data_IF_730653146893
#
_entry.id   IF_730653146893
#
_cell.length_a   1.000
_cell.length_b   1.000
_cell.length_c   1.000
_cell.angle_alpha   90.00
_cell.angle_beta   90.00
_cell.angle_gamma   90.00
#
_symmetry.space_group_name_H-M   'P 1'
#
loop_
_entity.id
_entity.type
_entity.pdbx_description
1 polymer ?
#
# COMPACT_ATOMS: atom_id res chain seq x y z
N UNK A 1 -8.14 37.66 10.89
CA UNK A 1 -7.93 36.42 9.83
C UNK A 1 -7.69 35.20 11.12
N UNK A 2 -8.63 34.39 11.07
CA UNK A 2 -8.44 33.46 12.37
C UNK A 2 -7.76 31.94 11.78
N UNK A 3 -6.88 31.46 12.31
CA UNK A 3 -5.91 30.19 11.84
C UNK A 3 -7.32 29.08 11.19
N UNK A 4 -6.92 28.10 10.32
CA UNK A 4 -7.09 27.46 9.70
C UNK A 4 -6.86 26.25 10.23
N UNK A 5 -7.66 25.75 11.52
CA UNK A 5 -6.74 24.51 12.04
C UNK A 5 -7.12 23.48 10.68
N UNK A 6 -5.94 22.44 10.66
CA UNK A 6 -6.67 21.96 9.44
C UNK A 6 -6.89 20.52 10.23
N UNK A 7 -8.29 19.89 9.56
CA UNK A 7 -8.76 18.17 9.81
C UNK A 7 -7.45 17.42 9.72
N UNK A 8 -6.50 16.78 10.73
CA UNK A 8 -5.83 15.90 9.99
C UNK A 8 -6.61 14.94 10.59
N UNK A 9 -7.86 14.36 10.58
CA UNK A 9 -7.78 12.72 11.20
C UNK A 9 -8.44 12.13 9.91
N UNK A 10 -7.45 11.33 9.40
CA UNK A 10 -8.45 10.25 8.37
C UNK A 10 -9.41 9.24 9.36
N UNK A 11 -10.86 9.45 8.69
CA UNK A 11 -11.78 9.15 9.15
C UNK A 11 -11.12 7.31 10.02
N UNK A 12 -11.71 7.11 10.91
CA UNK A 12 -11.22 5.70 11.44
C UNK A 12 -12.23 4.51 10.39
N UNK A 13 -12.75 4.65 9.42
CA UNK A 13 -13.49 4.08 8.79
C UNK A 13 -12.58 3.20 7.55
N UNK A 14 -11.43 4.38 7.68
CA UNK A 14 -10.30 4.44 6.22
C UNK A 14 -9.12 4.26 6.63
N UNK A 15 -8.81 4.07 8.32
CA UNK A 15 -7.57 3.13 9.20
C UNK A 15 -7.62 2.02 8.80
N UNK A 16 -6.07 1.76 8.05
CA UNK A 16 -5.73 0.40 7.38
C UNK A 16 -4.95 -0.31 8.41
N UNK A 17 -4.97 -1.57 8.91
CA UNK A 17 -4.11 -2.25 10.05
C UNK A 17 -3.50 -2.98 8.35
N UNK A 18 -2.04 -2.83 8.32
CA UNK A 18 -1.05 -3.38 7.20
C UNK A 18 0.20 -4.50 7.98
N UNK A 19 0.02 -5.53 7.88
CA UNK A 19 0.89 -6.54 7.75
C UNK A 19 2.03 -6.98 6.71
N UNK A 20 3.33 -7.05 6.65
CA UNK A 20 4.38 -7.50 5.45
C UNK A 20 5.01 -8.79 6.11
N UNK A 21 5.15 -9.82 5.51
CA UNK A 21 6.04 -11.15 6.07
C UNK A 21 6.99 -11.49 4.55
N UNK A 22 8.31 -10.89 4.93
CA UNK A 22 8.94 -11.72 3.91
C UNK A 22 9.34 -13.22 4.03
N UNK A 23 9.55 -13.46 2.60
CA UNK A 23 10.27 -15.11 2.78
C UNK A 23 11.27 -15.36 1.64
N UNK A 24 12.29 -16.14 1.48
CA UNK A 24 13.63 -15.76 0.49
C UNK A 24 12.82 -16.44 -0.59
N UNK A 25 13.01 -15.77 -1.35
CA UNK A 25 12.63 -16.78 -3.14
C UNK A 25 13.86 -17.47 -3.70
N UNK A 26 13.82 -16.86 -5.35
CA UNK A 26 15.23 -17.71 -6.16
C UNK A 26 15.81 -16.71 -5.27
N UNK A 27 17.44 -16.99 -6.08
CA UNK A 27 18.70 -16.24 -5.75
C UNK A 27 18.82 -14.98 -6.15
N UNK A 28 19.08 -13.97 -5.07
CA UNK A 28 18.07 -12.38 -5.43
C UNK A 28 17.19 -11.94 -5.15
N UNK A 29 16.08 -12.63 -4.74
CA UNK A 29 14.20 -12.37 -4.49
C UNK A 29 14.19 -12.73 -3.50
N UNK A 30 12.77 -11.93 -3.07
CA UNK A 30 11.87 -12.03 -1.97
C UNK A 30 10.49 -12.56 -2.43
N UNK A 31 9.59 -13.18 -1.80
CA UNK A 31 8.27 -12.57 -1.65
C UNK A 31 7.89 -12.52 -0.95
N UNK A 32 7.51 -11.26 -0.27
CA UNK A 32 6.64 -10.50 0.74
C UNK A 32 4.81 -10.20 0.36
N UNK A 33 4.38 -11.18 1.60
CA UNK A 33 3.25 -11.64 1.64
C UNK A 33 2.76 -10.25 2.55
N UNK A 34 1.81 -9.27 2.03
CA UNK A 34 0.77 -8.55 2.57
C UNK A 34 0.05 -8.75 2.66
N UNK A 35 -0.53 -8.39 3.78
CA UNK A 35 -2.39 -8.46 4.48
C UNK A 35 -2.38 -7.32 5.34
N UNK A 36 -4.19 -6.64 4.34
CA UNK A 36 -4.18 -5.36 4.74
C UNK A 36 -5.63 -5.31 5.52
N UNK A 37 -6.38 -4.90 6.09
CA UNK A 37 -7.59 -4.58 6.44
C UNK A 37 -7.77 -3.42 7.32
N UNK A 38 -9.53 -3.03 6.69
CA UNK A 38 -10.24 -1.72 7.07
C UNK A 38 -11.40 -1.80 7.59
N UNK A 39 -12.40 -0.76 7.95
CA UNK A 39 -13.75 -1.71 8.18
C UNK A 39 -14.47 -1.27 7.02
N UNK A 40 -14.09 -1.11 6.08
CA UNK A 40 -14.57 -1.60 4.61
C UNK A 40 -14.42 -2.41 3.94
N UNK A 41 -13.30 -2.77 3.60
CA UNK A 41 -12.37 -4.26 3.67
C UNK A 41 -12.01 -5.21 4.41
N UNK A 42 -12.47 -5.71 4.88
CA UNK A 42 -12.12 -6.71 6.05
C UNK A 42 -11.23 -8.07 5.59
N UNK A 43 -10.88 -7.93 4.69
CA UNK A 43 -9.43 -8.50 3.74
C UNK A 43 -9.20 -7.88 2.76
N UNK A 44 -7.29 -7.72 2.78
CA UNK A 44 -7.02 -7.31 1.58
C UNK A 44 -5.50 -8.52 1.51
N UNK A 45 -5.12 -9.16 0.54
CA UNK A 45 -4.42 -10.17 0.48
C UNK A 45 -3.63 -9.97 -0.96
N UNK A 46 -1.94 -9.44 -0.85
CA UNK A 46 -0.85 -10.04 -2.50
C UNK A 46 -0.04 -10.40 -2.04
N UNK A 47 0.44 -10.77 -2.88
CA UNK A 47 1.86 -11.20 -2.80
C UNK A 47 3.09 -10.17 -3.65
N UNK A 48 4.14 -9.52 -2.98
CA UNK A 48 4.79 -8.62 -4.18
C UNK A 48 6.35 -9.81 -4.28
N UNK A 49 6.78 -9.23 -5.19
CA UNK A 49 8.39 -9.67 -5.40
C UNK A 49 9.32 -8.49 -5.63
N UNK A 50 10.28 -8.69 -4.28
CA UNK A 50 10.91 -7.41 -4.21
C UNK A 50 12.22 -8.03 -4.65
N UNK A 51 13.37 -7.12 -5.01
CA UNK A 51 15.12 -7.24 -4.80
C UNK A 51 15.67 -7.80 -3.38
N UNK A 52 15.84 -8.91 -3.36
CA UNK A 52 16.80 -9.37 -2.25
C UNK A 52 17.85 -9.79 -2.19
N UNK A 53 18.95 -8.82 -1.86
CA UNK A 53 19.89 -8.99 -1.79
C UNK A 53 20.83 -10.29 -0.73
N UNK A 54 21.58 -11.16 -0.88
CA UNK A 54 22.20 -11.85 -0.22
C UNK A 54 22.45 -11.33 1.25
N UNK A 55 22.54 -11.34 2.46
CA UNK A 55 22.77 -11.20 3.53
C UNK A 55 21.97 -9.65 3.74
N UNK A 56 20.65 -8.79 3.14
CA UNK A 56 19.88 -8.39 3.50
C UNK A 56 18.54 -8.92 4.87
N UNK A 57 18.54 -8.10 5.99
CA UNK A 57 17.47 -8.57 6.88
C UNK A 57 16.35 -8.71 6.34
N UNK A 58 15.30 -9.54 6.94
CA UNK A 58 13.70 -9.74 6.66
C UNK A 58 13.22 -8.46 6.93
N UNK A 59 13.24 -7.76 7.87
CA UNK A 59 12.54 -6.45 8.07
C UNK A 59 12.92 -5.09 7.64
N UNK A 60 14.08 -4.93 7.07
CA UNK A 60 14.38 -3.82 5.83
C UNK A 60 13.79 -4.42 4.05
N UNK A 61 13.77 -5.68 4.00
CA UNK A 61 12.78 -6.54 2.88
C UNK A 61 11.93 -5.80 3.35
N UNK A 62 10.85 -6.41 4.24
CA UNK A 62 9.47 -5.60 4.76
C UNK A 62 9.18 -4.24 4.78
N UNK A 63 10.36 -3.72 5.71
CA UNK A 63 10.01 -2.36 5.31
C UNK A 63 9.90 -1.56 3.32
N UNK A 64 10.76 -1.77 2.94
CA UNK A 64 11.40 -1.31 1.49
C UNK A 64 10.05 -1.85 0.77
N UNK A 65 9.10 -3.35 1.02
CA UNK A 65 8.13 -3.54 0.08
C UNK A 65 7.06 -2.52 0.59
N UNK A 66 6.72 -2.29 1.62
CA UNK A 66 5.63 -1.33 2.13
C UNK A 66 5.56 -0.09 1.43
N UNK A 67 7.22 0.06 1.24
CA UNK A 67 7.30 1.89 1.02
C UNK A 67 7.23 1.50 -0.96
N UNK A 68 7.37 0.62 -1.26
CA UNK A 68 7.20 0.27 -2.70
C UNK A 68 5.57 0.16 -3.28
N UNK A 69 4.96 -0.33 -1.91
CA UNK A 69 3.52 -0.56 -1.87
C UNK A 69 2.64 0.65 -2.37
N UNK A 70 3.20 1.60 -1.14
CA UNK A 70 2.45 3.12 -1.05
C UNK A 70 2.92 3.93 -2.24
N UNK A 71 3.74 3.51 -3.10
CA UNK A 71 3.91 4.31 -4.59
C UNK A 71 2.93 3.92 -5.41
N UNK A 72 2.73 2.34 -5.72
CA UNK A 72 1.79 1.66 -6.49
C UNK A 72 0.19 2.74 -6.32
N UNK A 73 0.23 1.93 -5.10
CA UNK A 73 -1.16 2.86 -4.43
C UNK A 73 -1.63 4.28 -4.47
N UNK A 74 -0.49 4.76 -4.60
CA UNK A 74 -0.30 6.62 -4.85
C UNK A 74 -1.09 6.55 -6.67
N UNK A 75 -0.22 5.81 -7.61
CA UNK A 75 -0.48 5.60 -9.07
C UNK A 75 -2.09 4.78 -8.80
N UNK A 76 -2.20 3.79 -8.33
CA UNK A 76 -3.40 3.36 -8.36
C UNK A 76 -4.80 4.37 -8.06
N UNK A 77 -4.67 5.03 -7.20
CA UNK A 77 -5.73 6.06 -7.10
C UNK A 77 -5.82 7.04 -8.13
N UNK A 78 -4.24 7.30 -8.56
CA UNK A 78 -4.60 8.14 -9.65
C UNK A 78 -5.41 7.92 -10.79
N UNK A 79 -5.16 6.44 -11.27
CA UNK A 79 -5.98 5.61 -12.19
C UNK A 79 -7.24 5.63 -11.73
N UNK A 80 -7.68 4.90 -10.50
CA UNK A 80 -8.82 5.24 -10.12
C UNK A 80 -9.51 6.83 -10.28
N UNK A 81 -9.01 7.41 -10.13
CA UNK A 81 -10.05 8.93 -10.24
C UNK A 81 -9.71 9.33 -11.63
N UNK A 82 -8.70 9.33 -12.86
CA UNK A 82 -9.10 9.53 -14.20
C UNK A 82 -10.20 8.54 -14.86
N UNK A 83 -9.98 6.96 -14.14
CA UNK A 83 -11.54 6.16 -15.21
C UNK A 83 -12.72 6.94 -14.42
N UNK A 84 -12.63 7.21 -13.27
CA UNK A 84 -13.95 7.54 -12.66
C UNK A 84 -14.64 9.08 -13.23
N UNK A 85 -13.65 9.73 -13.62
CA UNK A 85 -13.95 11.55 -14.05
C UNK A 85 -14.29 11.20 -15.52
N UNK A 86 -13.85 9.95 -16.23
CA UNK A 86 -14.23 9.70 -17.75
C UNK A 86 -15.79 9.26 -17.47
N UNK A 87 -16.24 8.07 -16.59
CA UNK A 87 -17.40 7.79 -16.21
C UNK A 87 -18.41 9.23 -16.24
N UNK A 88 -17.79 10.30 -14.92
CA UNK A 88 -18.64 10.75 -14.61
C UNK A 88 -19.31 11.97 -15.86
N UNK A 89 -18.41 12.13 -17.51
CA UNK A 89 -18.46 12.62 -18.02
C UNK A 89 -19.19 12.66 -19.20
N UNK A 90 -19.28 11.01 -19.01
CA UNK A 90 -20.67 10.55 -19.84
C UNK A 90 -21.74 10.07 -19.87
N UNK A 91 -21.98 10.22 -18.27
CA UNK A 91 -23.14 9.90 -17.80
C UNK A 91 -23.76 11.81 -17.94
#
# INVERSE_FOLDING_TARGET
>A
MAPRDPPQHTPEQLRWLVTAQARPGDPGSATVGVTARNAMIPELAFDMMVDWHPGAEAPDVEGRALIILSLLFKELAAECDRIAATRFSEG
#
